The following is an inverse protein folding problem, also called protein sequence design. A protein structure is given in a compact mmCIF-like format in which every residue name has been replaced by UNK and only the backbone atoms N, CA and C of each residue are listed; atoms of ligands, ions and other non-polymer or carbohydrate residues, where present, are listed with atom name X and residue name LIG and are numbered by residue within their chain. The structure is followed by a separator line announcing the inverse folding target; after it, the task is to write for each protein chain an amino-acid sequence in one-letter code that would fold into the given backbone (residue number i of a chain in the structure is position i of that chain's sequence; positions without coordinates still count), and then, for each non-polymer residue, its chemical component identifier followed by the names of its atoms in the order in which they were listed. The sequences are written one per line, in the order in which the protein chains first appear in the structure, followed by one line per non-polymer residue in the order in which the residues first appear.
data_IF_936015441499
#
_entry.id   IF_936015441499
#
_cell.length_a   1.000
_cell.length_b   1.000
_cell.length_c   1.000
_cell.angle_alpha   90.00
_cell.angle_beta   90.00
_cell.angle_gamma   90.00
#
_symmetry.space_group_name_H-M   'P 1'
#
loop_
_entity.id
_entity.type
_entity.pdbx_description
1 polymer ?
#
# COMPACT_ATOMS: atom_id res chain seq x y z
N UNK A 1 6.50 18.26 -38.66
CA UNK A 1 4.76 17.91 -38.38
C UNK A 1 4.02 16.95 -37.67
N UNK A 2 4.54 16.82 -36.31
CA UNK A 2 3.64 16.06 -35.72
C UNK A 2 3.82 16.41 -34.08
N UNK A 3 4.32 17.61 -34.15
CA UNK A 3 4.30 17.84 -32.32
C UNK A 3 3.04 18.59 -32.02
N UNK A 4 1.78 19.28 -32.77
CA UNK A 4 0.97 19.97 -32.64
C UNK A 4 -0.38 19.06 -32.80
N UNK A 5 0.07 17.31 -32.73
CA UNK A 5 -0.81 16.45 -32.55
C UNK A 5 -0.79 15.67 -30.88
N UNK A 6 0.04 16.03 -30.15
CA UNK A 6 0.60 15.17 -29.29
C UNK A 6 0.86 16.10 -28.00
N UNK A 7 0.68 17.32 -28.61
CA UNK A 7 1.04 18.66 -27.10
C UNK A 7 2.40 18.58 -26.03
N UNK A 8 3.12 17.62 -26.56
CA UNK A 8 4.05 17.70 -25.83
C UNK A 8 5.89 18.40 -26.36
N UNK A 9 6.14 18.87 -25.60
CA UNK A 9 7.33 19.51 -25.44
C UNK A 9 8.16 18.82 -26.65
N UNK A 10 9.53 19.61 -27.68
CA UNK A 10 10.32 18.83 -28.05
C UNK A 10 11.41 18.19 -27.85
N UNK A 11 11.61 17.93 -26.32
CA UNK A 11 12.50 17.18 -25.86
C UNK A 11 11.71 15.92 -25.35
N UNK A 12 10.48 15.79 -25.51
CA UNK A 12 9.85 14.82 -24.88
C UNK A 12 10.50 12.94 -25.19
N UNK A 13 10.90 11.98 -24.33
CA UNK A 13 11.11 10.90 -24.72
C UNK A 13 10.19 9.98 -23.98
N UNK A 14 9.57 8.86 -24.48
CA UNK A 14 8.97 7.97 -23.39
C UNK A 14 9.92 6.77 -23.61
N UNK A 15 9.48 5.54 -22.37
CA UNK A 15 10.47 4.95 -22.38
C UNK A 15 9.43 3.33 -21.95
N UNK A 16 9.52 2.95 -23.09
CA UNK A 16 8.64 1.38 -22.63
C UNK A 16 9.36 0.71 -22.60
N UNK A 17 8.97 -0.45 -21.35
CA UNK A 17 9.63 -1.70 -21.37
C UNK A 17 8.64 -3.05 -21.42
N UNK A 18 9.54 -4.20 -22.39
CA UNK A 18 9.02 -5.03 -22.49
C UNK A 18 9.56 -6.61 -21.85
N UNK A 19 9.13 -7.12 -21.73
CA UNK A 19 9.53 -8.31 -20.86
C UNK A 19 9.29 -9.39 -21.72
N UNK A 20 10.48 -9.84 -22.74
CA UNK A 20 10.49 -10.76 -23.41
C UNK A 20 11.18 -12.14 -23.80
N UNK A 21 10.39 -13.05 -23.29
CA UNK A 21 11.36 -14.81 -23.29
C UNK A 21 10.80 -15.77 -23.91
N UNK A 22 11.57 -16.33 -24.79
CA UNK A 22 11.33 -17.12 -26.08
C UNK A 22 10.10 -16.80 -27.12
N UNK A 23 9.80 -15.85 -27.52
CA UNK A 23 9.18 -14.85 -28.42
C UNK A 23 7.46 -15.02 -27.99
N UNK A 24 7.31 -15.22 -26.27
CA UNK A 24 6.28 -15.00 -25.30
C UNK A 24 6.49 -13.47 -24.74
N UNK A 25 5.34 -12.35 -24.99
CA UNK A 25 5.50 -11.52 -24.56
C UNK A 25 5.09 -11.55 -22.68
N UNK A 26 5.48 -11.42 -21.89
CA UNK A 26 5.19 -11.27 -20.31
C UNK A 26 4.89 -9.64 -19.85
N UNK A 27 4.75 -8.66 -20.69
CA UNK A 27 4.98 -7.08 -20.39
C UNK A 27 3.61 -7.31 -19.21
N UNK A 28 2.69 -7.36 -19.62
CA UNK A 28 1.24 -6.92 -19.29
C UNK A 28 1.17 -8.24 -17.67
N UNK A 29 2.04 -9.18 -17.42
CA UNK A 29 1.92 -9.81 -16.06
C UNK A 29 2.94 -9.56 -15.28
N UNK A 30 4.16 -8.75 -15.66
CA UNK A 30 5.09 -8.35 -14.98
C UNK A 30 4.03 -6.72 -14.24
N UNK A 31 3.68 -5.99 -15.14
CA UNK A 31 2.54 -5.11 -14.86
C UNK A 31 1.65 -5.09 -13.56
N UNK A 32 1.13 -6.07 -13.85
CA UNK A 32 0.12 -6.44 -13.21
C UNK A 32 0.58 -6.92 -11.82
N UNK A 33 1.35 -7.35 -11.80
CA UNK A 33 2.20 -7.67 -10.38
C UNK A 33 2.31 -6.95 -9.76
N UNK A 34 3.57 -5.50 -10.85
CA UNK A 34 3.48 -4.73 -9.46
C UNK A 34 2.62 -4.02 -9.31
N UNK A 35 1.33 -3.50 -9.73
CA UNK A 35 0.08 -3.05 -9.79
C UNK A 35 -0.48 -3.09 -8.30
N UNK A 36 -0.32 -4.88 -8.40
CA UNK A 36 -1.02 -5.58 -7.18
C UNK A 36 -0.34 -5.30 -5.76
N UNK A 37 1.11 -5.46 -6.04
CA UNK A 37 2.16 -5.26 -5.00
C UNK A 37 1.74 -3.89 -4.31
N UNK A 38 2.05 -2.96 -5.34
CA UNK A 38 1.70 -1.63 -4.92
C UNK A 38 -0.05 -1.12 -3.92
N UNK A 39 -0.67 -1.64 -4.64
CA UNK A 39 -1.99 -1.61 -3.99
C UNK A 39 -1.82 -2.73 -2.43
N UNK A 40 -1.36 -3.58 -2.59
CA UNK A 40 -1.07 -4.16 -1.17
C UNK A 40 -0.66 -3.47 -0.62
N UNK A 41 0.86 -3.42 -0.88
CA UNK A 41 1.60 -1.98 0.09
C UNK A 41 0.46 -1.08 0.77
N UNK A 42 0.39 0.01 -0.39
CA UNK A 42 -0.78 0.59 0.02
C UNK A 42 -2.18 0.50 1.29
N UNK A 43 -2.77 -0.49 1.10
CA UNK A 43 -3.16 -1.38 1.77
C UNK A 43 -3.37 -1.54 3.26
N UNK A 44 -2.20 -2.13 3.54
CA UNK A 44 -1.27 -2.74 4.62
C UNK A 44 -1.56 -1.41 5.36
N UNK A 45 -0.48 -0.32 4.63
CA UNK A 45 -0.23 0.96 5.62
C UNK A 45 -1.52 1.65 5.64
N UNK A 46 -2.69 2.13 4.98
CA UNK A 46 -3.89 2.24 5.17
C UNK A 46 -4.18 1.19 6.46
N UNK A 47 -4.54 -0.27 6.61
CA UNK A 47 -5.16 -0.94 7.74
C UNK A 47 -4.51 -0.61 8.72
N UNK A 48 -3.02 -0.67 8.91
CA UNK A 48 -1.88 -0.31 10.01
C UNK A 48 -1.89 1.17 10.25
N UNK A 49 -2.35 1.89 9.89
CA UNK A 49 -2.87 3.54 10.37
C UNK A 49 -3.95 3.68 11.19
N UNK A 50 -5.52 2.63 9.99
CA UNK A 50 -6.42 2.77 10.85
C UNK A 50 -6.52 2.34 12.22
N UNK A 51 -5.71 0.83 12.70
CA UNK A 51 -5.26 -0.05 13.52
C UNK A 51 -5.29 0.69 14.57
N UNK A 52 -4.06 2.13 14.47
CA UNK A 52 -3.75 2.78 15.67
C UNK A 52 -4.53 3.38 15.70
N UNK A 53 -4.74 4.74 14.57
CA UNK A 53 -6.00 5.37 15.10
C UNK A 53 -7.37 5.05 15.84
N UNK A 54 -7.84 3.35 15.91
CA UNK A 54 -8.57 2.83 17.10
C UNK A 54 -8.15 2.66 17.83
N UNK A 55 -6.71 2.14 18.23
CA UNK A 55 -6.13 1.60 19.31
C UNK A 55 -5.97 2.89 20.71
N UNK A 56 -5.78 4.17 19.72
CA UNK A 56 -5.46 5.32 20.56
C UNK A 56 -6.55 6.04 21.23
N UNK A 57 -7.62 5.38 20.51
CA UNK A 57 -9.37 5.71 20.83
C UNK A 57 -9.81 5.25 21.84
N UNK A 58 -9.69 3.93 21.53
CA UNK A 58 -10.02 2.47 22.70
C UNK A 58 -9.53 3.14 23.57
N UNK A 59 -8.54 3.52 23.95
CA UNK A 59 -7.30 3.77 25.28
C UNK A 59 -7.51 5.11 25.60
N UNK A 60 -7.58 6.13 24.85
CA UNK A 60 -8.33 7.44 25.37
C UNK A 60 -10.10 7.17 26.46
N UNK A 61 -10.71 6.39 25.52
CA UNK A 61 -11.83 5.77 26.20
C UNK A 61 -11.93 5.19 27.27
N UNK A 62 -10.55 4.86 28.11
CA UNK A 62 -10.17 4.05 29.18
C UNK A 62 -10.23 2.36 29.06
N UNK A 63 -9.92 1.72 27.83
CA UNK A 63 -10.76 0.38 27.59
C UNK A 63 -8.92 -0.15 28.24
N UNK A 64 -9.14 -1.53 28.39
CA UNK A 64 -7.83 -2.36 28.29
C UNK A 64 -7.42 -2.96 27.05
N UNK A 65 -6.25 -3.24 27.37
CA UNK A 65 -5.42 -3.85 25.82
C UNK A 65 -5.90 -4.89 25.83
N UNK A 66 -6.74 -5.63 26.58
CA UNK A 66 -7.08 -7.40 26.48
C UNK A 66 -8.69 -6.91 25.53
N UNK A 67 -9.42 -6.11 26.09
CA UNK A 67 -10.76 -5.63 25.43
C UNK A 67 -10.62 -4.96 23.95
N UNK A 68 -9.35 -4.26 23.39
CA UNK A 68 -8.94 -3.31 22.59
C UNK A 68 -8.43 -4.93 21.68
N UNK A 69 -7.93 -5.53 21.79
CA UNK A 69 -7.75 -6.93 21.28
C UNK A 69 -8.48 -7.42 20.84
N UNK A 70 -9.73 -7.66 21.33
CA UNK A 70 -11.03 -8.46 21.49
C UNK A 70 -11.58 -7.70 20.70
N UNK A 71 -11.64 -6.51 20.27
CA UNK A 71 -12.47 -5.49 19.50
C UNK A 71 -12.01 -5.44 17.99
N UNK A 72 -10.70 -5.81 18.18
CA UNK A 72 -9.68 -5.28 16.20
C UNK A 72 -9.65 -6.88 16.20
N UNK A 73 -9.78 -7.96 16.68
CA UNK A 73 -9.35 -8.97 16.20
C UNK A 73 -8.25 -9.26 15.89
N UNK A 74 -7.61 -8.93 17.18
CA UNK A 74 -5.93 -9.39 16.73
C UNK A 74 -5.19 -9.75 18.14
N UNK A 75 -3.85 -10.15 18.53
CA UNK A 75 -3.82 -10.80 19.88
C UNK A 75 -3.10 -9.11 20.60
N UNK A 76 -3.46 -9.63 22.01
CA UNK A 76 -2.66 -8.40 23.13
C UNK A 76 -1.52 -7.95 22.60
N UNK A 77 -0.44 -8.79 22.45
CA UNK A 77 1.16 -8.43 22.00
C UNK A 77 0.89 -7.92 20.97
N UNK A 78 0.53 -8.10 19.80
CA UNK A 78 0.16 -7.21 18.57
C UNK A 78 -0.55 -5.53 18.96
N UNK A 79 -1.55 -5.43 19.93
CA UNK A 79 -1.88 -4.21 20.34
C UNK A 79 -0.27 -3.51 21.21
N UNK A 80 -0.04 -4.22 22.05
CA UNK A 80 1.38 -3.45 22.81
C UNK A 80 2.33 -3.25 21.97
N UNK A 81 2.73 -4.21 20.71
CA UNK A 81 3.47 -3.43 19.77
C UNK A 81 3.12 -2.04 18.64
N UNK A 82 2.00 -2.32 18.52
CA UNK A 82 1.27 -0.94 17.98
C UNK A 82 1.44 0.26 18.49
N UNK A 83 1.22 0.14 19.89
CA UNK A 83 1.30 1.09 20.91
C UNK A 83 2.48 1.34 21.19
N UNK A 84 3.71 0.66 21.01
CA UNK A 84 4.92 1.28 21.16
C UNK A 84 5.52 2.17 20.22
N UNK A 85 4.87 1.59 18.86
CA UNK A 85 5.05 2.03 17.95
C UNK A 85 5.09 3.92 17.46
N UNK A 86 4.11 4.16 18.58
CA UNK A 86 2.89 5.27 18.24
C UNK A 86 3.79 6.27 19.53
N UNK A 87 4.42 5.72 20.53
CA UNK A 87 4.67 6.53 21.40
C UNK A 87 6.64 7.17 21.35
#
# INVERSE_FOLDING_TARGET
MIHLLTEQPEDSFDIDWHYVQAGNDYTRAVEDLHRWEEQTAQAVANRDRARREIIATLRSAGLSQRAIAEVIGTSHQRVAQLMAETS
#
